data_IF_135039134115
#
_entry.id   IF_135039134115
#
_cell.length_a   1.000
_cell.length_b   1.000
_cell.length_c   1.000
_cell.angle_alpha   90.00
_cell.angle_beta   90.00
_cell.angle_gamma   90.00
#
_symmetry.space_group_name_H-M   'P 1'
#
loop_
_entity.id
_entity.type
_entity.pdbx_description
1 polymer ?
#
# COMPACT_ATOMS: atom_id res chain seq x y z
N UNK A 1 -4.35 27.44 13.80
CA UNK A 1 -3.74 27.18 13.04
C UNK A 1 -2.26 27.03 12.72
N UNK A 2 -1.91 27.24 13.11
CA UNK A 2 -0.20 27.36 13.11
C UNK A 2 0.57 26.14 13.51
N UNK A 3 -0.36 25.53 14.89
CA UNK A 3 -0.18 24.32 15.87
C UNK A 3 -0.31 23.37 15.10
N UNK A 4 -1.51 22.97 14.34
CA UNK A 4 -1.62 21.53 13.77
C UNK A 4 -0.36 21.22 13.20
N UNK A 5 -0.31 22.11 11.87
CA UNK A 5 1.46 22.11 11.09
C UNK A 5 2.11 21.26 11.70
N UNK A 6 2.92 22.00 13.09
CA UNK A 6 3.93 21.70 13.68
C UNK A 6 3.96 20.36 13.93
N UNK A 7 3.18 19.86 14.23
CA UNK A 7 2.64 18.45 14.93
C UNK A 7 2.84 17.22 13.60
N UNK A 8 2.38 17.62 12.59
CA UNK A 8 2.09 17.38 10.94
C UNK A 8 3.48 17.12 10.87
N UNK A 9 4.11 17.91 10.61
CA UNK A 9 5.67 18.00 10.10
C UNK A 9 6.69 17.32 10.87
N UNK A 10 6.30 17.37 12.43
CA UNK A 10 7.30 16.49 13.24
C UNK A 10 6.98 14.74 13.47
N UNK A 11 5.51 14.53 13.11
CA UNK A 11 5.06 13.45 12.87
C UNK A 11 5.92 12.86 11.75
N UNK A 12 6.10 13.72 10.22
CA UNK A 12 6.04 13.29 8.95
C UNK A 12 7.70 13.02 9.32
N UNK A 13 8.55 13.74 10.27
CA UNK A 13 9.99 13.50 9.93
C UNK A 13 11.05 12.46 10.91
N UNK A 14 9.74 12.40 12.24
CA UNK A 14 9.54 10.73 12.32
C UNK A 14 9.42 9.56 12.18
N UNK A 15 8.93 9.49 10.91
CA UNK A 15 8.52 8.49 10.26
C UNK A 15 9.47 8.34 9.08
N UNK A 16 9.91 9.79 8.61
CA UNK A 16 11.36 9.48 7.92
C UNK A 16 12.42 9.47 8.26
N UNK A 17 12.28 9.59 9.30
CA UNK A 17 13.82 9.44 10.06
C UNK A 17 13.81 7.69 10.10
N UNK A 18 12.98 6.93 10.89
CA UNK A 18 12.43 5.37 10.51
C UNK A 18 12.52 4.59 10.01
N UNK A 19 12.03 5.28 8.58
CA UNK A 19 12.21 4.95 7.06
C UNK A 19 13.79 4.94 6.56
N UNK A 20 14.35 5.89 7.08
CA UNK A 20 15.45 6.25 6.81
C UNK A 20 16.78 4.80 7.58
N UNK A 21 16.66 4.92 8.79
CA UNK A 21 16.98 3.99 9.22
C UNK A 21 16.75 2.56 8.95
N UNK A 22 15.32 1.95 8.55
CA UNK A 22 15.32 0.84 8.02
C UNK A 22 15.68 0.53 6.85
N UNK A 23 15.85 1.50 6.27
CA UNK A 23 16.59 1.43 4.82
C UNK A 23 18.07 0.69 4.96
N UNK A 24 18.72 1.52 5.88
CA UNK A 24 20.15 0.92 5.98
C UNK A 24 20.70 0.41 6.71
N UNK A 25 19.36 -0.51 7.38
CA UNK A 25 19.85 -1.65 7.84
C UNK A 25 19.30 -2.92 6.62
N UNK A 26 18.37 -2.92 5.55
CA UNK A 26 17.89 -3.71 4.48
C UNK A 26 16.52 -4.15 5.74
N UNK A 27 15.89 -3.63 6.00
CA UNK A 27 14.63 -4.14 6.70
C UNK A 27 13.58 -3.38 5.80
N UNK A 28 12.35 -4.20 6.71
CA UNK A 28 11.30 -3.95 5.45
C UNK A 28 10.97 -2.51 6.29
N UNK A 29 11.02 -1.15 5.14
CA UNK A 29 10.35 0.01 5.41
C UNK A 29 9.18 0.08 6.29
N UNK A 30 8.23 -0.83 6.01
CA UNK A 30 6.61 -0.87 5.93
C UNK A 30 6.57 -1.45 7.39
N UNK A 31 7.59 -2.21 7.71
CA UNK A 31 7.17 -2.85 9.45
C UNK A 31 7.77 -1.94 10.30
N UNK A 32 8.86 -1.71 9.65
CA UNK A 32 9.63 -0.32 10.83
C UNK A 32 8.68 0.80 10.93
N UNK A 33 7.90 1.51 9.93
CA UNK A 33 6.53 2.45 10.16
C UNK A 33 5.62 1.84 11.44
N UNK A 34 4.98 0.46 11.11
CA UNK A 34 4.12 -0.07 11.23
C UNK A 34 4.26 0.05 13.25
N UNK A 35 5.52 -0.52 13.21
CA UNK A 35 6.38 -1.43 14.79
C UNK A 35 6.05 0.52 15.27
N UNK A 36 6.69 1.23 14.85
CA UNK A 36 6.50 2.72 15.04
C UNK A 36 5.62 3.61 15.61
N UNK A 37 4.29 3.09 14.77
CA UNK A 37 2.95 3.26 15.20
C UNK A 37 2.92 2.57 15.97
N UNK A 38 2.73 1.61 16.49
CA UNK A 38 2.20 0.66 17.71
C UNK A 38 2.76 1.32 18.62
N UNK A 39 4.23 1.62 18.51
CA UNK A 39 4.77 2.49 19.88
C UNK A 39 4.23 3.49 20.62
N UNK A 40 4.30 4.52 19.13
CA UNK A 40 3.35 5.70 19.51
C UNK A 40 2.52 5.82 20.30
N UNK A 41 0.97 4.39 19.51
CA UNK A 41 -0.07 4.06 20.25
C UNK A 41 -0.06 4.30 21.85
N UNK A 42 1.10 3.81 22.27
CA UNK A 42 1.07 2.80 23.52
C UNK A 42 1.68 3.74 24.33
N UNK A 43 2.30 4.30 23.93
CA UNK A 43 3.17 5.41 25.06
C UNK A 43 3.13 7.20 24.65
N UNK A 44 1.78 7.55 23.79
CA UNK A 44 1.13 8.23 24.04
C UNK A 44 -0.30 8.93 24.75
N UNK A 45 0.20 9.02 25.88
CA UNK A 45 -1.49 9.39 26.60
C UNK A 45 -2.45 10.01 26.18
N UNK A 46 -2.17 11.11 25.32
CA UNK A 46 -3.05 11.82 24.62
C UNK A 46 -3.30 11.61 23.11
N UNK A 47 -3.59 10.61 22.48
CA UNK A 47 -4.11 9.88 21.77
C UNK A 47 -4.59 10.60 20.66
N UNK A 48 -5.61 11.90 20.86
CA UNK A 48 -6.70 12.01 19.47
C UNK A 48 -6.14 13.03 18.83
N UNK A 49 -4.99 14.20 19.45
CA UNK A 49 -4.77 14.92 18.30
C UNK A 49 -3.59 14.88 17.63
N UNK A 50 -2.98 13.64 17.64
CA UNK A 50 -1.57 13.24 17.10
C UNK A 50 -2.56 12.38 15.97
N UNK A 51 -3.12 11.64 15.63
CA UNK A 51 -3.44 10.96 14.82
C UNK A 51 -4.58 11.49 13.70
N UNK A 52 -5.46 12.75 14.49
CA UNK A 52 -6.34 13.34 13.61
C UNK A 52 -5.22 13.37 12.59
N UNK A 53 -4.18 14.39 12.69
CA UNK A 53 -3.36 14.87 11.49
C UNK A 53 -2.40 13.40 10.34
N UNK A 54 -2.75 11.96 11.04
CA UNK A 54 -1.87 11.27 10.49
C UNK A 54 -3.25 10.42 9.37
N UNK A 55 -4.41 10.19 10.21
CA UNK A 55 -5.17 9.82 9.24
C UNK A 55 -6.06 10.76 8.02
N UNK A 56 -5.87 12.29 8.31
CA UNK A 56 -6.15 13.35 6.91
C UNK A 56 -4.92 12.71 5.42
N UNK A 57 -3.57 12.50 6.07
CA UNK A 57 -2.60 12.67 5.15
C UNK A 57 -2.85 11.13 4.80
N UNK A 58 -3.37 10.09 5.39
CA UNK A 58 -3.18 8.81 5.10
C UNK A 58 -4.52 9.02 3.85
N UNK A 59 -5.59 9.15 4.06
CA UNK A 59 -6.43 9.65 3.55
C UNK A 59 -5.96 9.70 1.66
N UNK A 60 -5.51 10.69 1.84
CA UNK A 60 -4.91 11.58 0.79
C UNK A 60 -3.66 10.44 -0.09
N UNK A 61 -3.04 10.08 0.48
CA UNK A 61 -2.23 9.27 0.08
C UNK A 61 -2.72 7.37 -0.42
N UNK A 62 -3.37 7.33 0.40
CA UNK A 62 -4.25 6.04 -0.01
C UNK A 62 -4.82 6.35 -1.77
N UNK A 63 -5.04 7.58 -1.68
CA UNK A 63 -6.25 7.87 -3.16
C UNK A 63 -5.06 8.22 -4.00
N UNK A 64 -3.91 8.94 -4.10
CA UNK A 64 -2.89 8.57 -4.88
C UNK A 64 -2.32 6.98 -5.22
N UNK A 65 -2.17 6.94 -4.36
CA UNK A 65 -1.60 5.31 -4.41
C UNK A 65 -2.75 4.74 -5.33
N UNK A 66 -3.98 4.58 -4.90
CA UNK A 66 -4.87 4.05 -6.00
C UNK A 66 -4.82 4.69 -7.21
N UNK A 67 -5.12 5.76 -7.43
CA UNK A 67 -4.80 6.12 -8.76
C UNK A 67 -3.78 5.66 -9.56
N UNK A 68 -2.26 5.78 -8.88
CA UNK A 68 -0.90 5.44 -9.74
C UNK A 68 -1.24 3.73 -10.11
N UNK A 69 -1.68 3.17 -9.51
CA UNK A 69 -1.62 1.76 -9.51
C UNK A 69 -2.95 1.24 -10.31
N UNK A 70 -3.86 2.13 -10.19
CA UNK A 70 -5.02 2.10 -11.59
C UNK A 70 -4.59 2.42 -12.62
N UNK A 71 -3.56 3.57 -12.72
CA UNK A 71 -3.17 4.02 -14.21
C UNK A 71 -2.02 2.98 -14.45
N UNK A 72 -1.62 2.50 -13.92
CA UNK A 72 -0.82 1.34 -14.25
C UNK A 72 -1.22 0.14 -14.06
N UNK A 73 -2.62 -0.08 -13.79
CA UNK A 73 -3.28 -1.04 -14.46
C UNK A 73 -3.53 -1.41 -15.63
N UNK A 74 -2.35 -2.47 -16.50
CA UNK A 74 -2.29 -2.83 -17.67
C UNK A 74 -3.62 -4.21 -18.21
N UNK A 75 -4.75 -3.28 -18.70
CA UNK A 75 -5.61 -4.68 -18.69
C UNK A 75 -5.48 -5.10 -19.80
N UNK A 76 -4.52 -5.05 -20.77
CA UNK A 76 -4.81 -6.16 -21.76
C UNK A 76 -3.97 -7.05 -21.33
N UNK A 77 -3.03 -7.33 -20.77
CA UNK A 77 -2.06 -8.13 -19.47
C UNK A 77 -3.34 -9.39 -19.35
N UNK A 78 -4.26 -8.80 -18.55
CA UNK A 78 -5.22 -9.31 -17.89
C UNK A 78 -6.43 -10.26 -18.46
N UNK A 79 -6.56 -9.57 -19.55
CA UNK A 79 -7.18 -9.83 -20.72
C UNK A 79 -6.71 -11.37 -21.33
N UNK A 80 -5.64 -11.13 -21.78
CA UNK A 80 -4.82 -11.94 -22.83
C UNK A 80 -4.61 -13.43 -21.95
N UNK A 81 -4.61 -13.05 -20.24
CA UNK A 81 -4.14 -14.03 -19.22
C UNK A 81 -5.58 -15.15 -19.83
N UNK A 82 -6.46 -13.91 -19.31
CA UNK A 82 -8.23 -14.85 -19.40
C UNK A 82 -8.63 -15.34 -20.75
N UNK A 83 -8.36 -14.93 -21.76
CA UNK A 83 -8.16 -15.39 -23.15
C UNK A 83 -7.35 -16.93 -23.45
N UNK A 84 -6.55 -16.69 -23.41
CA UNK A 84 -5.77 -18.41 -23.28
C UNK A 84 -5.99 -19.27 -21.99
N UNK A 85 -6.45 -18.80 -21.46
CA UNK A 85 -7.62 -19.85 -20.17
C UNK A 85 -8.70 -20.45 -20.57
N UNK A 86 -9.53 -19.43 -21.87
CA UNK A 86 -10.81 -20.00 -22.11
C UNK A 86 -10.59 -20.92 -23.59
N UNK A 87 -9.35 -19.91 -24.16
CA UNK A 87 -9.13 -21.07 -25.27
C UNK A 87 -8.43 -22.58 -25.05
N UNK A 88 -8.18 -22.65 -23.66
CA UNK A 88 -7.10 -23.77 -23.11
C UNK A 88 -8.75 -25.09 -22.95
N UNK A 89 -9.89 -24.66 -22.73
CA UNK A 89 -10.97 -25.00 -22.10
C UNK A 89 -12.00 -25.71 -22.80
N UNK A 90 -11.41 -25.59 -24.44
CA UNK A 90 -11.88 -26.33 -25.22
C UNK A 90 -11.52 -27.46 -25.93
N UNK A 91 -11.64 -28.82 -25.10
CA UNK A 91 -11.27 -29.86 -25.59
C UNK A 91 -12.32 -30.63 -26.38
N UNK A 92 -12.31 -30.45 -27.02
CA UNK A 92 -13.74 -30.66 -28.42
C UNK A 92 -13.11 -31.19 -29.71
N UNK A 93 -11.59 -31.68 -29.43
CA UNK A 93 -10.90 -32.11 -31.01
C UNK A 93 -10.46 -33.27 -30.50
N UNK A 94 -9.86 -33.91 -29.57
CA UNK A 94 -9.55 -35.23 -29.49
C UNK A 94 -10.59 -36.49 -29.27
N UNK A 95 -12.03 -36.37 -29.77
CA UNK A 95 -12.55 -36.85 -29.70
C UNK A 95 -13.10 -37.47 -30.96
N UNK A 96 -12.23 -37.48 -32.22
CA UNK A 96 -12.15 -38.12 -33.02
C UNK A 96 -11.42 -39.28 -33.74
N UNK A 97 -10.69 -39.87 -32.41
CA UNK A 97 -10.02 -41.08 -32.38
C UNK A 97 -10.32 -42.39 -31.98
N UNK A 98 -11.59 -42.17 -31.69
CA UNK A 98 -12.08 -42.98 -30.81
C UNK A 98 -13.85 -44.07 -31.00
N UNK A 99 -13.75 -43.34 -32.46
CA UNK A 99 -14.81 -43.98 -33.26
C UNK A 99 -14.22 -44.86 -34.64
#
# INVERSE_FOLDING_TARGET
MRTKSFKLINTLAFISLAAYIAMHFNYSTLFSCMALGTVAVNTLHNKSEYFDGIDFFSETLLLVLFTIFGAGFDINYRIRGLFDNFLNFTPLTNLKNYI
#
